data_IF_590537771742
#
_entry.id   IF_590537771742
#
_cell.length_a   1.000
_cell.length_b   1.000
_cell.length_c   1.000
_cell.angle_alpha   90.00
_cell.angle_beta   90.00
_cell.angle_gamma   90.00
#
_symmetry.space_group_name_H-M   'P 1'
#
loop_
_entity.id
_entity.type
_entity.pdbx_description
1 polymer ?
#
# COMPACT_ATOMS: atom_id res chain seq x y z
N UNK A 1 19.53 5.30 0.57
CA UNK A 1 18.58 4.57 1.06
C UNK A 1 18.88 4.68 2.69
N UNK A 2 18.56 5.39 3.48
CA UNK A 2 18.55 6.08 4.96
C UNK A 2 18.16 4.15 5.75
N UNK A 3 19.23 3.70 6.74
CA UNK A 3 18.95 2.32 7.44
C UNK A 3 18.16 2.73 8.72
N UNK A 4 17.09 2.23 8.95
CA UNK A 4 16.25 2.28 10.02
C UNK A 4 16.96 1.30 10.81
N UNK A 5 17.02 1.23 12.12
CA UNK A 5 17.05 -0.09 13.23
C UNK A 5 16.00 -0.47 13.97
N UNK A 6 15.01 0.76 13.95
CA UNK A 6 13.67 0.11 14.60
C UNK A 6 12.40 1.10 13.71
N UNK A 7 11.30 0.54 13.56
CA UNK A 7 9.73 0.76 13.40
C UNK A 7 9.63 1.45 14.49
N UNK A 8 9.28 2.76 13.97
CA UNK A 8 8.75 3.73 14.90
C UNK A 8 9.15 4.12 15.95
N UNK A 9 10.49 3.73 16.26
CA UNK A 9 11.56 4.46 17.48
C UNK A 9 11.11 2.70 18.21
N UNK A 10 10.23 2.47 18.47
CA UNK A 10 9.96 1.53 19.58
C UNK A 10 10.29 -0.15 19.43
N UNK A 11 9.85 -0.14 17.88
CA UNK A 11 9.79 -2.28 17.71
C UNK A 11 10.63 -2.36 16.67
N UNK A 12 11.33 -3.54 16.79
CA UNK A 12 12.05 -4.48 16.02
C UNK A 12 11.19 -4.75 14.15
N UNK A 13 12.66 -4.21 13.50
CA UNK A 13 12.47 -4.45 12.25
C UNK A 13 11.29 -5.83 11.35
N UNK A 14 11.70 -6.87 12.21
CA UNK A 14 10.57 -7.88 11.95
C UNK A 14 8.96 -7.52 12.45
N UNK A 15 9.39 -7.29 13.66
CA UNK A 15 7.82 -6.56 14.16
C UNK A 15 7.14 -5.67 13.21
N UNK A 16 7.77 -4.83 13.15
CA UNK A 16 7.47 -3.38 12.33
C UNK A 16 7.06 -4.10 10.85
N UNK A 17 7.63 -4.70 10.16
CA UNK A 17 7.59 -5.57 8.89
C UNK A 17 5.89 -6.67 9.02
N UNK A 18 6.26 -7.01 9.94
CA UNK A 18 4.46 -7.72 10.34
C UNK A 18 3.59 -6.77 11.06
N UNK A 19 3.71 -6.03 11.30
CA UNK A 19 2.71 -4.88 11.75
C UNK A 19 2.01 -3.73 10.35
N UNK A 20 3.34 -3.08 9.46
CA UNK A 20 2.92 -2.52 8.10
C UNK A 20 1.83 -3.90 8.11
N UNK A 21 2.39 -5.42 7.52
CA UNK A 21 1.53 -6.11 6.74
C UNK A 21 0.24 -6.47 6.94
N UNK A 22 -0.10 -6.32 8.53
CA UNK A 22 -1.28 -6.15 9.19
C UNK A 22 -2.26 -5.42 8.80
N UNK A 23 -1.73 -3.89 8.96
CA UNK A 23 -2.09 -2.82 8.73
C UNK A 23 -2.42 -2.46 7.23
N UNK A 24 -1.55 -2.67 6.33
CA UNK A 24 -2.11 -3.10 4.55
C UNK A 24 -3.21 -3.68 4.73
N UNK A 25 -3.21 -5.23 5.24
CA UNK A 25 -4.57 -5.92 4.84
C UNK A 25 -5.49 -5.11 5.69
N UNK A 26 -6.36 -4.96 6.84
CA UNK A 26 -6.60 -4.33 7.24
C UNK A 26 -7.37 -2.96 6.61
N UNK A 27 -6.16 -2.09 6.32
CA UNK A 27 -7.16 -0.56 5.03
C UNK A 27 -7.51 -1.56 4.22
N UNK A 28 -7.10 -2.26 3.50
CA UNK A 28 -7.57 -2.85 2.20
C UNK A 28 -8.33 -3.59 2.39
N UNK A 29 -8.87 -4.60 3.20
CA UNK A 29 -10.02 -5.47 3.61
C UNK A 29 -11.51 -4.17 3.77
N UNK A 30 -11.57 -2.79 4.54
CA UNK A 30 -12.02 -1.78 5.03
C UNK A 30 -12.61 -1.08 3.99
N UNK A 31 -11.34 -1.32 2.69
CA UNK A 31 -11.74 -0.26 1.72
C UNK A 31 -12.67 -0.88 0.57
N UNK A 32 -12.12 -2.46 0.40
CA UNK A 32 -13.05 -3.58 -0.24
C UNK A 32 -14.99 -3.24 0.54
N UNK A 33 -14.98 -3.76 2.11
CA UNK A 33 -15.95 -3.75 2.16
C UNK A 33 -16.79 -2.75 1.73
N UNK A 34 -15.78 -1.03 1.98
CA UNK A 34 -16.75 0.02 1.43
C UNK A 34 -17.30 0.01 0.23
N UNK A 35 -16.22 -0.24 -0.77
CA UNK A 35 -16.66 -0.85 -2.37
C UNK A 35 -17.99 -1.39 -2.65
N UNK A 36 -18.06 -2.37 -2.01
CA UNK A 36 -19.20 -3.50 -1.80
C UNK A 36 -20.42 -3.22 -1.25
N UNK A 37 -20.47 -2.20 -0.35
CA UNK A 37 -21.31 -1.44 0.23
C UNK A 37 -22.10 -0.67 -0.88
N UNK A 38 -21.24 0.35 -1.78
CA UNK A 38 -21.53 1.06 -2.40
C UNK A 38 -21.64 1.17 -3.43
N UNK A 39 -21.47 -0.56 -4.48
CA UNK A 39 -21.95 -1.33 -5.26
C UNK A 39 -23.56 -2.02 -5.18
N UNK A 40 -23.46 -2.29 -4.28
CA UNK A 40 -24.99 -2.78 -3.96
C UNK A 40 -25.85 -2.12 -3.56
N UNK A 41 -25.68 -0.69 -3.01
CA UNK A 41 -26.29 0.32 -2.98
C UNK A 41 -27.02 1.15 -4.26
N UNK A 42 -25.92 1.11 -4.76
CA UNK A 42 -26.18 2.03 -6.41
C UNK A 42 -26.62 0.77 -7.40
N UNK A 43 -26.32 -0.24 -6.99
CA UNK A 43 -27.49 -1.46 -7.91
C UNK A 43 -28.50 -1.64 -7.60
N UNK A 44 -29.28 -1.43 -5.98
CA UNK A 44 -30.46 -1.39 -5.41
C UNK A 44 -31.33 -0.10 -6.08
N UNK A 45 -30.19 1.07 -6.07
CA UNK A 45 -30.70 2.58 -6.34
C UNK A 45 -31.01 2.32 -8.11
N UNK A 46 -30.67 1.65 -8.54
CA UNK A 46 -30.53 1.39 -10.16
C UNK A 46 -29.35 2.54 -10.85
N UNK A 47 -28.91 2.80 -9.96
CA UNK A 47 -27.67 3.40 -10.18
C UNK A 47 -26.00 2.90 -11.14
N UNK A 48 -26.96 2.04 -12.05
CA UNK A 48 -25.34 1.02 -12.51
C UNK A 48 -24.70 1.58 -13.16
N UNK A 49 -24.36 3.09 -13.66
CA UNK A 49 -23.29 3.82 -13.95
C UNK A 49 -22.25 4.45 -12.80
N UNK A 50 -23.24 4.45 -12.01
CA UNK A 50 -22.25 4.85 -10.83
C UNK A 50 -21.69 3.99 -10.07
N UNK A 51 -22.19 2.62 -9.80
CA UNK A 51 -21.39 1.57 -9.70
C UNK A 51 -20.48 0.81 -10.06
N UNK A 52 -20.41 0.99 -11.70
CA UNK A 52 -19.29 0.44 -12.83
C UNK A 52 -17.93 1.30 -12.23
N UNK A 53 -18.05 2.95 -11.61
CA UNK A 53 -16.96 3.55 -10.99
C UNK A 53 -15.93 2.78 -9.96
N UNK A 54 -16.86 1.85 -9.01
CA UNK A 54 -16.19 1.29 -8.00
C UNK A 54 -15.32 -0.09 -8.30
N UNK A 55 -15.90 -0.47 -9.32
CA UNK A 55 -15.41 -1.77 -10.22
C UNK A 55 -13.60 -1.79 -10.17
N UNK A 56 -13.14 -0.88 -10.82
CA UNK A 56 -11.38 -0.63 -10.90
C UNK A 56 -10.99 -0.57 -9.30
N UNK A 57 -11.77 -0.34 -8.34
CA UNK A 57 -11.33 -0.03 -7.14
C UNK A 57 -11.21 -1.18 -6.22
N UNK A 58 -12.52 -2.15 -6.57
CA UNK A 58 -12.56 -3.49 -6.14
C UNK A 58 -11.03 -4.05 -6.36
N UNK A 59 -10.96 -4.16 -7.70
CA UNK A 59 -9.83 -5.12 -8.48
C UNK A 59 -8.78 -4.78 -7.81
N UNK A 60 -8.44 -2.99 -7.73
CA UNK A 60 -7.04 -2.62 -7.01
C UNK A 60 -6.92 -3.28 -5.44
N UNK A 61 -7.98 -3.23 -4.78
CA UNK A 61 -7.85 -3.69 -3.35
C UNK A 61 -8.02 -5.07 -2.87
N UNK A 62 -8.55 -6.14 -4.32
CA UNK A 62 -8.13 -7.13 -3.84
C UNK A 62 -6.72 -7.81 -4.40
N UNK A 63 -5.96 -7.12 -5.37
CA UNK A 63 -4.69 -7.12 -5.68
C UNK A 63 -3.70 -6.66 -4.31
N UNK A 64 -4.22 -5.49 -4.17
CA UNK A 64 -3.56 -5.04 -2.57
C UNK A 64 -3.41 -6.12 -1.25
N UNK A 65 -5.02 -6.54 -1.11
CA UNK A 65 -5.16 -7.84 -0.54
C UNK A 65 -4.13 -9.23 -0.70
N UNK A 66 -4.33 -9.38 -1.58
CA UNK A 66 -2.93 -10.53 -1.84
C UNK A 66 -1.69 -10.11 -2.16
N UNK A 67 -1.24 -8.64 -2.20
CA UNK A 67 -0.34 -8.94 -1.89
C UNK A 67 -0.09 -8.48 -0.50
N UNK A 68 -0.62 -8.06 0.18
CA UNK A 68 -0.45 -7.68 1.85
C UNK A 68 -0.09 -8.95 2.41
N UNK A 69 -1.03 -10.26 1.92
CA UNK A 69 -0.96 -11.59 2.38
C UNK A 69 0.54 -12.10 2.01
N UNK A 70 0.61 -11.89 0.73
CA UNK A 70 1.98 -12.68 0.64
C UNK A 70 3.02 -12.13 1.18
N UNK A 71 3.38 -10.30 1.29
CA UNK A 71 3.70 -9.82 2.28
C UNK A 71 4.28 -10.87 3.88
N UNK A 72 3.22 -10.60 4.56
CA UNK A 72 2.76 -11.30 5.83
C UNK A 72 3.45 -12.80 5.75
N UNK A 73 3.22 -13.53 4.53
CA UNK A 73 3.51 -14.86 4.60
C UNK A 73 5.19 -14.75 4.28
N UNK A 74 5.69 -13.88 3.25
CA UNK A 74 7.00 -13.58 3.71
C UNK A 74 7.68 -13.19 4.59
N UNK A 75 7.57 -12.38 5.47
CA UNK A 75 7.51 -12.04 7.07
C UNK A 75 7.88 -12.83 7.91
N UNK A 76 6.60 -13.92 7.85
CA UNK A 76 6.46 -14.67 8.88
C UNK A 76 7.62 -16.68 8.21
N UNK A 77 7.39 -16.52 7.21
CA UNK A 77 8.06 -17.62 6.44
C UNK A 77 9.42 -17.64 6.01
N UNK A 78 10.14 -16.00 6.17
CA UNK A 78 11.38 -15.85 5.92
C UNK A 78 11.34 -15.96 4.10
N UNK A 79 10.33 -16.04 3.07
CA UNK A 79 10.64 -15.95 2.01
C UNK A 79 10.63 -14.74 1.18
N UNK A 80 12.15 -14.77 1.37
CA UNK A 80 12.75 -13.74 0.40
C UNK A 80 11.68 -12.76 -1.06
N UNK A 81 11.64 -13.51 -2.00
CA UNK A 81 10.91 -13.50 -3.33
C UNK A 81 9.46 -12.19 -2.83
N UNK A 82 8.63 -12.92 -1.83
CA UNK A 82 7.51 -12.03 -1.44
C UNK A 82 7.36 -10.83 -0.95
N UNK A 83 8.55 -10.40 -0.25
CA UNK A 83 9.41 -9.49 0.59
C UNK A 83 9.82 -8.70 -0.56
N UNK A 84 10.67 -9.19 -1.97
CA UNK A 84 10.88 -8.28 -2.66
C UNK A 84 9.67 -8.02 -3.58
N UNK A 85 8.88 -9.02 -3.52
CA UNK A 85 7.60 -8.26 -4.56
C UNK A 85 6.56 -7.19 -3.97
N UNK A 86 6.74 -6.78 -2.74
CA UNK A 86 6.29 -5.91 -1.87
C UNK A 86 6.91 -5.12 -1.94
N UNK A 87 8.05 -4.95 -1.54
CA UNK A 87 8.77 -3.67 -1.95
C UNK A 87 8.67 -2.60 -3.18
N UNK A 88 8.75 -3.62 -4.66
CA UNK A 88 8.35 -3.57 -5.72
C UNK A 88 6.87 -2.51 -6.13
N UNK A 89 5.86 -3.23 -5.39
CA UNK A 89 4.32 -2.46 -5.26
C UNK A 89 4.58 -1.53 -4.20
N UNK A 90 5.54 -1.34 -3.37
CA UNK A 90 5.24 -0.02 -2.11
C UNK A 90 5.78 1.27 -3.39
N UNK A 91 7.31 1.12 -3.92
CA UNK A 91 7.88 1.68 -4.54
C UNK A 91 6.98 2.37 -6.13
N UNK A 92 6.03 1.34 -6.44
CA UNK A 92 5.31 1.84 -7.33
C UNK A 92 4.24 2.48 -6.97
N UNK A 93 3.60 2.45 -5.89
CA UNK A 93 2.57 3.14 -5.12
C UNK A 93 3.02 4.33 -4.49
N UNK A 94 4.00 4.94 -4.14
CA UNK A 94 5.22 5.71 -3.51
C UNK A 94 5.12 6.79 -5.23
N UNK A 95 5.54 5.91 -6.34
CA UNK A 95 6.03 7.04 -7.05
C UNK A 95 4.24 7.68 -8.01
N UNK A 96 3.43 6.72 -7.81
CA UNK A 96 1.80 6.77 -8.07
C UNK A 96 1.61 8.35 -7.28
N UNK A 97 1.55 8.26 -6.04
CA UNK A 97 0.90 8.68 -5.14
C UNK A 97 1.77 10.85 -5.53
N UNK A 98 3.07 10.54 -5.96
CA UNK A 98 3.67 11.39 -6.55
C UNK A 98 3.35 12.23 -7.39
N UNK A 99 3.01 11.51 -8.76
CA UNK A 99 2.88 11.88 -9.68
C UNK A 99 1.20 12.53 -9.81
N UNK A 100 -0.03 12.14 -8.57
CA UNK A 100 -1.22 11.98 -8.31
C UNK A 100 -1.06 13.36 -7.70
N UNK A 101 -0.13 13.66 -6.79
CA UNK A 101 0.20 14.85 -6.27
C UNK A 101 0.18 16.38 -7.27
N UNK A 102 0.88 16.23 -8.32
CA UNK A 102 1.44 16.99 -8.94
C UNK A 102 0.62 17.32 -9.92
N UNK A 103 0.00 16.07 -10.14
CA UNK A 103 -1.18 16.51 -11.27
C UNK A 103 -2.46 17.19 -10.52
N UNK A 104 -2.79 17.00 -9.81
CA UNK A 104 -4.25 17.57 -8.73
C UNK A 104 -3.89 19.15 -8.55
N UNK A 105 -2.30 19.47 -8.13
CA UNK A 105 -1.83 20.77 -7.83
C UNK A 105 -1.69 21.45 -9.38
N UNK A 106 -1.54 21.03 -10.39
CA UNK A 106 -1.56 21.68 -11.53
C UNK A 106 -2.62 21.46 -12.05
N UNK A 107 -3.80 20.97 -11.97
CA UNK A 107 -5.13 21.33 -12.19
C UNK A 107 -5.75 22.04 -11.62
N UNK A 108 -5.45 22.24 -10.31
CA UNK A 108 -5.92 23.53 -9.13
C UNK A 108 -5.46 24.70 -9.59
N UNK A 109 -4.08 24.70 -9.82
CA UNK A 109 -3.61 25.88 -9.96
C UNK A 109 -4.43 26.67 -11.59
N UNK A 110 -4.57 25.63 -12.36
CA UNK A 110 -4.84 26.00 -13.86
C UNK A 110 -6.65 26.54 -13.45
N UNK A 111 -6.94 25.74 -13.07
CA UNK A 111 -9.03 25.40 -12.93
C UNK A 111 -9.63 26.02 -12.08
N UNK A 112 -8.78 26.47 -10.91
CA UNK A 112 -9.93 26.98 -9.87
C UNK A 112 -11.41 26.64 -9.68
N UNK A 113 -11.58 25.40 -9.87
CA UNK A 113 -12.57 24.60 -10.54
C UNK A 113 -13.65 23.96 -8.62
N UNK A 114 -12.14 24.06 -8.01
CA UNK A 114 -12.67 23.19 -6.91
C UNK A 114 -12.60 24.22 -5.59
N UNK A 115 -13.39 24.16 -4.85
CA UNK A 115 -13.06 25.56 -3.60
C UNK A 115 -11.81 25.12 -2.88
N UNK A 116 -10.81 26.02 -2.47
CA UNK A 116 -9.53 26.29 -1.74
C UNK A 116 -9.74 24.84 -0.61
N UNK A 117 -10.64 24.71 0.66
CA UNK A 117 -11.06 23.90 1.40
C UNK A 117 -10.87 22.45 0.40
N UNK A 118 -11.50 22.19 -0.09
CA UNK A 118 -11.09 20.84 -0.85
C UNK A 118 -10.36 20.51 -1.18
N UNK A 119 -9.37 21.44 -2.14
CA UNK A 119 -8.23 21.12 -2.39
C UNK A 119 -7.35 20.44 -1.38
N UNK A 120 -7.35 21.74 -0.46
CA UNK A 120 -6.51 21.46 1.06
C UNK A 120 -6.84 19.99 1.95
N UNK A 121 -8.34 19.67 1.79
CA UNK A 121 -8.52 18.51 2.00
C UNK A 121 -7.99 17.31 1.60
N UNK A 122 -8.03 17.34 -0.16
CA UNK A 122 -7.21 16.04 -0.71
C UNK A 122 -5.79 16.25 -0.50
N UNK A 123 -5.22 17.31 -0.79
CA UNK A 123 -4.18 17.42 -0.85
C UNK A 123 -2.84 16.50 -0.06
N UNK A 124 -3.67 17.12 1.74
CA UNK A 124 -3.58 16.72 2.93
C UNK A 124 -3.72 15.15 3.14
N UNK A 125 -4.51 14.44 2.12
CA UNK A 125 -4.75 13.15 1.98
C UNK A 125 -3.60 12.37 1.30
N UNK A 126 -3.34 13.08 0.07
CA UNK A 126 -2.52 12.45 -0.91
C UNK A 126 -1.17 12.59 -0.08
N UNK A 127 -0.97 13.78 0.76
CA UNK A 127 0.32 13.79 1.47
C UNK A 127 0.84 12.93 2.52
N UNK A 128 -0.56 12.86 3.44
CA UNK A 128 -0.63 11.57 4.05
C UNK A 128 -0.39 10.04 3.72
N UNK A 129 -0.77 10.05 2.45
CA UNK A 129 -0.71 8.62 1.70
C UNK A 129 0.80 8.43 1.71
N UNK A 130 1.36 9.60 0.75
CA UNK A 130 2.70 9.34 0.26
C UNK A 130 3.99 9.32 1.73
N UNK A 131 4.01 9.82 2.49
CA UNK A 131 4.80 9.87 3.42
C UNK A 131 4.59 8.71 4.66
N UNK A 132 3.18 7.76 4.61
CA UNK A 132 3.02 6.38 5.14
C UNK A 132 3.59 5.91 3.67
N UNK A 133 3.44 5.50 2.81
CA UNK A 133 3.95 4.68 1.43
C UNK A 133 5.72 4.83 1.60
N UNK A 134 6.29 5.88 2.08
CA UNK A 134 7.16 5.76 1.88
C UNK A 134 7.83 5.45 3.11
N UNK A 135 7.66 5.55 4.69
CA UNK A 135 7.59 5.09 6.01
C UNK A 135 7.43 3.33 5.77
N UNK A 136 6.80 3.13 5.07
CA UNK A 136 6.67 1.59 4.92
C UNK A 136 7.74 0.87 4.18
N UNK A 137 8.09 1.55 2.90
CA UNK A 137 9.22 1.10 2.18
C UNK A 137 10.71 1.59 2.67
N UNK A 138 11.09 2.02 3.60
CA UNK A 138 12.32 2.46 4.32
C UNK A 138 12.33 1.60 5.25
N UNK A 139 10.94 0.94 5.88
CA UNK A 139 10.96 -0.19 7.09
C UNK A 139 11.24 -1.50 6.40
N UNK A 140 10.67 -1.63 5.59
CA UNK A 140 10.27 -3.39 4.42
C UNK A 140 11.74 -3.04 4.30
N UNK A 141 12.14 -2.55 3.42
CA UNK A 141 13.56 -2.71 2.46
C UNK A 141 14.85 -2.59 3.53
N UNK A 142 14.75 -1.69 4.74
CA UNK A 142 15.86 -2.19 5.95
C UNK A 142 15.36 -3.28 6.61
N UNK A 143 14.49 -4.10 6.77
CA UNK A 143 14.13 -5.20 7.42
C UNK A 143 14.55 -6.31 6.15
N UNK A 144 14.41 -6.49 5.35
CA UNK A 144 14.89 -7.04 4.23
C UNK A 144 16.29 -7.13 4.03
N UNK A 145 17.29 -6.10 3.80
CA UNK A 145 18.49 -5.39 3.76
C UNK A 145 19.09 -6.22 5.07
N UNK A 146 18.49 -6.27 6.13
CA UNK A 146 19.46 -6.51 7.54
C UNK A 146 19.19 -8.26 7.31
N UNK A 147 18.06 -9.00 7.04
CA UNK A 147 17.98 -10.20 7.31
C UNK A 147 18.39 -10.84 5.48
N UNK A 148 19.37 -9.88 4.96
CA UNK A 148 19.39 -11.13 3.68
C UNK A 148 19.38 -12.28 3.36
N UNK A 149 20.73 -12.29 4.32
CA UNK A 149 21.99 -13.54 4.48
C UNK A 149 20.65 -14.89 4.62
N UNK A 150 20.16 -14.65 5.91
CA UNK A 150 19.14 -15.62 6.42
C UNK A 150 17.94 -15.78 5.45
N UNK A 151 17.32 -14.81 4.35
CA UNK A 151 16.21 -15.01 3.45
C UNK A 151 16.85 -15.57 2.28
N UNK A 152 18.12 -15.69 2.09
CA UNK A 152 18.89 -16.30 0.93
C UNK A 152 19.40 -17.77 1.23
N UNK A 153 19.60 -18.26 2.17
CA UNK A 153 19.84 -19.62 2.94
C UNK A 153 18.78 -20.42 3.02
N UNK A 154 17.52 -19.73 3.26
CA UNK A 154 15.90 -19.77 2.58
C UNK A 154 15.30 -20.41 1.64
N UNK A 155 16.00 -19.36 0.82
CA UNK A 155 15.60 -19.73 -0.65
C UNK A 155 16.39 -21.05 -1.42
N UNK A 156 17.43 -21.25 -0.90
CA UNK A 156 18.87 -22.35 -1.23
C UNK A 156 18.08 -23.82 -0.70
N UNK A 157 17.38 -23.59 0.62
CA UNK A 157 17.31 -24.85 1.21
C UNK A 157 15.88 -25.47 0.96
N UNK A 158 15.01 -24.55 -0.40
CA UNK A 158 14.09 -24.86 -1.38
C UNK A 158 13.95 -24.91 -2.40
N UNK A 159 15.48 -24.98 -2.95
CA UNK A 159 15.58 -25.56 -4.57
C UNK A 159 15.77 -27.12 -4.54
N UNK A 160 15.37 -27.27 -3.79
CA UNK A 160 14.86 -29.39 -3.64
C UNK A 160 14.02 -29.47 -3.75
N UNK A 161 13.28 -30.06 -4.44
CA UNK A 161 11.71 -30.59 -5.12
C UNK A 161 11.28 -29.78 -5.93
#
# INVERSE_FOLDING_TARGET
IPKVKSCFGCCSLQNGSKIIGWFHLIIFSLLELGCLVKIVSDITLSKEKQARRYVPMLIFGLCSIYIGTMFLIGVYKKYARYIKWYIAYIAAITCFALIAIIVFTITFAVSDVLGYGYYLIILSLLTVSLVVSINFFIVVFSYYRENKGALYESEEFKGIY
#
